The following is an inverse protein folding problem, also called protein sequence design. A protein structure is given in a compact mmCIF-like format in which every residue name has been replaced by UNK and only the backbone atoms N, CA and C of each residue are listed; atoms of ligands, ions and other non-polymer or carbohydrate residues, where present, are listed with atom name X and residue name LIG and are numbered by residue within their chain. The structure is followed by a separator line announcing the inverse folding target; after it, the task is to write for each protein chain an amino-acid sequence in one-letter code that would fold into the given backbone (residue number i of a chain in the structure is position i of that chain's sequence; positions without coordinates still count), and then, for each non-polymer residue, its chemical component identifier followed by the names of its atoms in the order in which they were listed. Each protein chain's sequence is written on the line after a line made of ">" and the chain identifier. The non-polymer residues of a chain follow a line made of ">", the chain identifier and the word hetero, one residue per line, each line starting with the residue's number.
data_IF_785788527121
#
_entry.id   IF_785788527121
#
_cell.length_a   1.000
_cell.length_b   1.000
_cell.length_c   1.000
_cell.angle_alpha   90.00
_cell.angle_beta   90.00
_cell.angle_gamma   90.00
#
_symmetry.space_group_name_H-M   'P 1'
#
loop_
_entity.id
_entity.type
_entity.pdbx_description
1 polymer ?
#
# COMPACT_ATOMS: atom_id res chain seq x y z
N UNK A 1 -5.57 -1.17 -0.02
CA UNK A 1 -4.16 -1.27 -0.52
C UNK A 1 -3.61 -2.06 -1.05
N UNK A 2 -3.18 -3.13 0.04
CA UNK A 2 -2.32 -4.33 -0.72
C UNK A 2 -3.04 -5.73 -0.98
N UNK A 3 -4.44 -5.84 -0.59
CA UNK A 3 -4.90 -6.89 -1.33
C UNK A 3 -5.32 -6.58 -2.81
N UNK A 4 -4.87 -5.58 -3.46
CA UNK A 4 -5.55 -5.11 -4.69
C UNK A 4 -4.03 -5.46 -5.65
N UNK A 5 -2.53 -5.50 -4.94
CA UNK A 5 -1.78 -5.78 -5.30
C UNK A 5 -1.30 -7.11 -5.09
N UNK A 6 -1.99 -7.79 -4.45
CA UNK A 6 -1.35 -9.43 -4.71
C UNK A 6 -2.72 -9.95 -5.40
N UNK A 7 -3.67 -9.58 -5.98
CA UNK A 7 -4.83 -9.96 -6.45
C UNK A 7 -4.49 -9.57 -8.62
N UNK A 8 -3.60 -8.72 -8.67
CA UNK A 8 -2.98 -8.07 -9.75
C UNK A 8 -1.71 -9.20 -10.23
N UNK A 9 -1.25 -9.32 -9.68
CA UNK A 9 0.29 -9.89 -9.48
C UNK A 9 0.03 -11.70 -9.28
N UNK A 10 -1.38 -11.87 -8.69
CA UNK A 10 -1.81 -13.39 -8.83
C UNK A 10 -2.32 -13.44 -10.46
N UNK A 11 -2.66 -12.14 -10.45
CA UNK A 11 -3.41 -12.42 -12.54
C UNK A 11 -2.30 -12.58 -13.22
N UNK A 12 -1.15 -11.39 -13.00
CA UNK A 12 0.06 -11.46 -13.92
C UNK A 12 1.01 -12.36 -13.99
N UNK A 13 0.51 -13.73 -12.58
CA UNK A 13 1.21 -14.80 -12.51
C UNK A 13 0.49 -15.82 -13.56
N UNK A 14 -0.34 -15.77 -13.05
CA UNK A 14 -1.53 -16.48 -14.50
C UNK A 14 -1.23 -16.63 -15.46
N UNK A 15 -1.29 -15.48 -16.38
CA UNK A 15 -0.52 -15.12 -17.74
C UNK A 15 0.54 -15.45 -18.15
N UNK A 16 1.23 -16.56 -16.97
CA UNK A 16 2.30 -16.82 -17.05
C UNK A 16 4.09 -16.38 -16.95
N UNK A 17 3.70 -14.91 -16.47
CA UNK A 17 4.95 -13.88 -16.24
C UNK A 17 6.02 -14.30 -14.96
N UNK A 18 6.68 -14.44 -14.61
CA UNK A 18 8.09 -14.21 -13.63
C UNK A 18 7.51 -14.07 -12.18
N UNK A 19 7.53 -14.45 -11.29
CA UNK A 19 6.74 -13.72 -10.21
C UNK A 19 7.69 -12.49 -9.88
N UNK A 20 8.95 -12.17 -10.27
CA UNK A 20 9.08 -10.57 -9.73
C UNK A 20 8.85 -9.55 -10.70
N UNK A 21 8.24 -10.22 -12.39
CA UNK A 21 7.92 -9.42 -13.29
C UNK A 21 5.82 -8.93 -12.92
N UNK A 22 5.59 -9.91 -12.24
CA UNK A 22 4.04 -10.00 -12.15
C UNK A 22 3.98 -8.89 -10.57
N UNK A 23 4.74 -9.49 -9.17
CA UNK A 23 4.82 -8.04 -8.45
C UNK A 23 5.53 -6.72 -9.04
N UNK A 24 6.22 -6.63 -10.03
CA UNK A 24 6.35 -5.12 -10.77
C UNK A 24 5.36 -4.79 -11.27
N UNK A 25 4.63 -5.19 -11.85
CA UNK A 25 3.40 -4.81 -13.18
C UNK A 25 2.26 -4.65 -12.30
N UNK A 26 1.98 -5.65 -11.09
CA UNK A 26 1.32 -5.18 -10.21
C UNK A 26 1.13 -3.65 -9.09
N UNK A 27 2.62 -3.60 -8.51
CA UNK A 27 3.07 -2.41 -7.90
C UNK A 27 2.77 -0.95 -8.79
N UNK A 28 3.42 -0.88 -10.37
CA UNK A 28 3.26 -0.30 -11.13
C UNK A 28 2.02 0.47 -11.10
N UNK A 29 0.88 -0.84 -11.93
CA UNK A 29 -0.67 -0.49 -12.03
C UNK A 29 -1.25 0.46 -10.73
N UNK A 30 -0.97 0.07 -9.37
CA UNK A 30 -1.52 0.09 -8.27
C UNK A 30 -1.01 2.01 -8.03
N UNK A 31 -0.31 2.09 -7.90
CA UNK A 31 0.83 3.23 -7.77
C UNK A 31 -0.05 4.56 -7.96
N UNK A 32 -0.60 4.67 -9.34
CA UNK A 32 -1.18 5.41 -9.42
C UNK A 32 -2.60 5.74 -8.53
N UNK A 33 -3.45 5.14 -8.44
CA UNK A 33 -4.56 4.93 -7.16
C UNK A 33 -4.06 5.41 -6.00
N UNK A 34 -2.66 4.31 -5.45
CA UNK A 34 -2.36 4.51 -4.28
C UNK A 34 -1.88 6.28 -3.97
N UNK A 35 -1.49 6.86 -4.49
CA UNK A 35 -1.20 8.12 -4.44
C UNK A 35 -2.94 8.94 -4.67
N UNK A 36 -3.33 8.67 -5.44
CA UNK A 36 -4.36 9.68 -5.44
C UNK A 36 -5.29 9.80 -4.45
N UNK A 37 -5.72 8.15 -3.55
CA UNK A 37 -6.35 8.04 -2.40
C UNK A 37 -5.52 8.78 -1.41
N UNK A 38 -4.09 8.49 -1.10
CA UNK A 38 -3.18 9.56 0.04
C UNK A 38 -3.67 10.55 -0.18
N UNK A 39 -3.06 11.31 -1.41
CA UNK A 39 -3.53 13.18 -1.34
C UNK A 39 -4.49 13.26 -0.88
N UNK A 40 -6.01 12.63 -1.72
CA UNK A 40 -6.95 12.80 -1.19
C UNK A 40 -7.32 12.92 0.11
N UNK A 41 -6.92 12.01 0.43
CA UNK A 41 -7.14 12.10 2.20
C UNK A 41 -6.08 13.21 3.28
N UNK A 42 -5.13 13.18 2.80
CA UNK A 42 -4.58 14.44 3.39
C UNK A 42 -4.78 15.71 2.97
N UNK A 43 -4.74 15.89 1.65
CA UNK A 43 -6.10 17.19 1.77
C UNK A 43 -6.89 17.18 2.64
N UNK A 44 -7.65 15.81 2.56
CA UNK A 44 -8.99 16.45 3.29
C UNK A 44 -8.96 16.72 4.67
N UNK A 45 -8.12 15.68 5.72
CA UNK A 45 -7.30 16.36 6.79
C UNK A 45 -6.47 17.96 7.19
N UNK A 46 -5.98 18.21 6.15
CA UNK A 46 -5.05 19.35 5.70
C UNK A 46 -5.78 20.65 7.03
N UNK A 47 -7.07 20.59 6.72
CA UNK A 47 -7.66 21.43 7.63
C UNK A 47 -7.71 21.94 8.95
N UNK A 48 -7.71 19.92 9.38
CA UNK A 48 -7.64 19.81 11.17
C UNK A 48 -6.67 19.99 11.69
N UNK A 49 -5.09 20.47 10.89
CA UNK A 49 -3.44 20.77 11.65
C UNK A 49 -3.91 22.00 11.85
N UNK A 50 -4.81 23.24 11.35
CA UNK A 50 -5.15 24.77 10.94
C UNK A 50 -6.04 24.66 11.96
N UNK A 51 -7.00 23.94 12.59
CA UNK A 51 -8.11 24.54 13.55
C UNK A 51 -7.81 24.92 14.80
N UNK A 52 -8.70 26.17 14.95
CA UNK A 52 -8.35 26.87 15.97
C UNK A 52 -9.85 26.89 16.68
N UNK A 53 -9.64 27.00 17.97
CA UNK A 53 -10.76 27.44 19.00
C UNK A 53 -10.69 25.58 19.84
N UNK A 54 -11.80 25.45 20.35
CA UNK A 54 -12.34 24.45 21.97
C UNK A 54 -12.14 23.32 20.77
N UNK A 55 -11.16 22.22 21.57
CA UNK A 55 -11.00 20.59 20.82
C UNK A 55 -9.81 21.10 20.11
N UNK A 56 -8.72 22.04 19.66
CA UNK A 56 -7.73 22.28 18.50
C UNK A 56 -6.36 21.31 18.61
N UNK A 57 -6.15 20.81 19.64
CA UNK A 57 -5.24 20.41 20.55
C UNK A 57 -6.25 18.71 19.88
N UNK A 58 -6.79 18.47 20.51
CA UNK A 58 -7.60 16.51 19.61
C UNK A 58 -7.20 16.73 18.02
N UNK A 59 -7.64 17.79 17.42
CA UNK A 59 -8.25 17.78 15.85
C UNK A 59 -6.57 17.86 15.19
N UNK A 60 -5.68 18.84 16.12
CA UNK A 60 -4.45 18.65 15.77
C UNK A 60 -3.32 17.37 15.74
N UNK A 61 -3.99 16.71 16.96
CA UNK A 61 -3.25 15.20 17.24
C UNK A 61 -3.67 14.27 16.17
N UNK A 62 -4.56 13.98 16.05
CA UNK A 62 -5.39 13.65 15.13
C UNK A 62 -5.55 13.85 13.78
N UNK A 63 -5.22 15.08 13.10
CA UNK A 63 -4.55 15.54 12.03
C UNK A 63 -3.04 14.71 11.65
N UNK A 64 -2.61 15.10 12.57
CA UNK A 64 -0.95 14.83 12.18
C UNK A 64 -0.58 13.09 12.50
N UNK A 65 -1.62 12.64 13.31
CA UNK A 65 -1.61 11.23 13.28
C UNK A 65 -1.58 10.40 12.07
N UNK A 66 -2.90 10.75 11.53
CA UNK A 66 -3.67 10.41 10.14
C UNK A 66 -2.78 10.75 9.04
N UNK A 67 -2.04 11.88 9.21
CA UNK A 67 -0.94 12.12 8.02
C UNK A 67 0.26 11.49 8.26
N UNK A 68 0.55 11.31 9.22
CA UNK A 68 1.92 10.54 9.22
C UNK A 68 1.60 9.12 8.96
N UNK A 69 0.65 8.54 9.39
CA UNK A 69 -0.05 7.26 8.99
C UNK A 69 -0.08 6.91 8.08
N UNK A 70 -0.47 7.82 7.27
CA UNK A 70 -1.40 7.55 5.67
C UNK A 70 0.27 7.96 4.67
N UNK A 71 1.17 8.31 5.31
CA UNK A 71 2.17 8.21 5.02
C UNK A 71 3.27 6.84 4.86
N UNK A 72 3.46 7.08 6.14
CA UNK A 72 4.22 5.72 6.15
C UNK A 72 3.36 4.66 5.49
N UNK A 73 1.75 4.25 5.94
CA UNK A 73 1.40 3.23 5.27
C UNK A 73 1.90 3.27 3.76
N UNK A 74 1.92 4.34 3.05
CA UNK A 74 1.86 4.21 1.20
C UNK A 74 3.40 3.75 1.11
N UNK A 75 4.07 4.24 1.83
CA UNK A 75 5.77 4.17 1.63
C UNK A 75 5.59 2.71 2.19
N UNK A 76 5.45 2.18 3.00
CA UNK A 76 5.73 0.44 3.30
C UNK A 76 4.71 -0.34 2.38
N UNK A 77 3.68 -0.13 2.22
CA UNK A 77 2.81 -0.96 1.45
C UNK A 77 3.51 -0.95 0.11
N UNK A 78 3.60 0.02 -0.59
CA UNK A 78 4.38 -0.09 -1.96
C UNK A 78 5.94 -0.56 -2.16
N UNK A 79 6.71 -0.44 -0.99
CA UNK A 79 7.88 -1.50 -1.23
C UNK A 79 7.60 -3.14 -0.90
N UNK A 80 7.36 -3.02 0.56
CA UNK A 80 6.93 -4.54 1.43
C UNK A 80 5.89 -5.21 1.00
N UNK A 81 4.70 -5.05 0.17
CA UNK A 81 3.32 -5.57 -0.58
C UNK A 81 4.06 -6.65 -1.53
N UNK A 82 5.21 -5.50 -2.57
CA UNK A 82 5.63 -6.75 -3.45
C UNK A 82 6.89 -7.74 -2.78
N UNK A 83 8.10 -7.55 -2.06
CA UNK A 83 8.76 -8.17 -0.98
C UNK A 83 8.27 -9.21 -0.77
N UNK A 84 7.08 -9.02 -0.42
CA UNK A 84 6.29 -10.06 0.78
C UNK A 84 5.55 -11.41 0.03
N UNK A 85 5.20 -10.62 -1.11
CA UNK A 85 4.42 -11.51 -2.21
C UNK A 85 5.37 -12.09 -3.06
N UNK A 86 6.46 -11.96 -3.17
CA UNK A 86 7.62 -12.60 -3.58
C UNK A 86 8.44 -13.93 -2.49
N UNK A 87 8.24 -13.46 -1.43
CA UNK A 87 8.62 -14.46 -0.40
C UNK A 87 7.94 -15.32 -0.33
N UNK A 88 6.40 -15.00 -0.45
CA UNK A 88 5.41 -15.90 -0.48
C UNK A 88 5.23 -17.30 -1.72
N UNK A 89 5.18 -16.46 -2.53
CA UNK A 89 5.22 -17.29 -3.43
C UNK A 89 6.37 -18.36 -4.02
N UNK A 90 7.59 -17.72 -3.75
CA UNK A 90 9.09 -18.77 -3.00
C UNK A 90 8.60 -20.16 -2.08
N UNK A 91 8.31 -19.81 -1.22
CA UNK A 91 7.61 -20.53 -0.43
C UNK A 91 7.03 -21.89 -0.85
N UNK A 92 5.64 -21.73 -1.13
CA UNK A 92 4.63 -22.10 -2.03
C UNK A 92 4.95 -22.90 -3.05
N UNK A 93 5.94 -22.75 -3.62
CA UNK A 93 6.84 -23.24 -5.00
C UNK A 93 7.75 -24.64 -4.17
N UNK A 94 8.53 -23.74 -3.26
CA UNK A 94 9.29 -24.65 -2.48
C UNK A 94 8.46 -25.91 -2.06
N UNK A 95 7.18 -26.06 -1.13
CA UNK A 95 6.42 -26.54 -0.37
C UNK A 95 5.83 -27.30 -1.68
N UNK A 96 5.24 -26.95 -3.01
CA UNK A 96 4.90 -27.73 -3.89
C UNK A 96 5.87 -28.65 -4.53
N UNK A 97 7.27 -28.24 -4.57
CA UNK A 97 8.12 -29.54 -4.84
C UNK A 97 7.96 -30.87 -3.73
N UNK A 98 7.95 -30.43 -3.06
CA UNK A 98 8.01 -31.42 -1.67
C UNK A 98 7.14 -32.67 -1.72
N UNK A 99 5.82 -32.33 -2.49
CA UNK A 99 5.01 -33.57 -3.07
C UNK A 99 5.11 -34.28 -4.76
#
# INVERSE_FOLDING_TARGET
>A
NGILIVEFARDFRAQGNSIRDAAFQAGHIRLRPILMTSLAFVFGVMPLLFATGAGAGSRIALGAAVVFGMALNTLLATVYIPNFYELMQKLQEKFSKKQ
#
